data_IF_332019873233
#
_entry.id   IF_332019873233
#
_cell.length_a   1.000
_cell.length_b   1.000
_cell.length_c   1.000
_cell.angle_alpha   90.00
_cell.angle_beta   90.00
_cell.angle_gamma   90.00
#
_symmetry.space_group_name_H-M   'P 1'
#
loop_
_entity.id
_entity.type
_entity.pdbx_description
1 polymer ?
#
# COMPACT_ATOMS: atom_id res chain seq x y z
N UNK A 1 3.23 -2.06 -11.61
CA UNK A 1 4.69 -3.03 -12.09
C UNK A 1 5.85 -2.24 -13.51
N UNK A 2 6.59 -2.96 -13.65
CA UNK A 2 7.24 -2.65 -14.60
C UNK A 2 7.14 -2.96 -15.52
N UNK A 3 6.16 -3.74 -16.39
CA UNK A 3 5.40 -4.25 -17.55
C UNK A 3 4.36 -3.52 -17.24
N UNK A 4 3.63 -2.93 -18.41
CA UNK A 4 2.68 -2.37 -18.36
C UNK A 4 1.36 -3.28 -19.02
N UNK A 5 1.70 -4.59 -19.61
CA UNK A 5 1.18 -4.98 -19.96
C UNK A 5 0.34 -5.60 -18.69
N UNK A 6 1.13 -5.54 -17.35
CA UNK A 6 0.41 -6.70 -16.30
C UNK A 6 -0.40 -5.73 -15.53
N UNK A 7 -1.71 -6.39 -14.38
CA UNK A 7 -2.07 -5.52 -13.60
C UNK A 7 -1.23 -5.26 -12.40
N UNK A 8 -1.76 -4.02 -11.65
CA UNK A 8 -0.90 -3.89 -10.43
C UNK A 8 -1.76 -4.34 -9.12
N UNK A 9 -1.20 -3.64 -7.86
CA UNK A 9 -2.30 -4.51 -6.47
C UNK A 9 -2.54 -3.13 -6.13
N UNK A 10 -3.99 -3.22 -5.47
CA UNK A 10 -4.35 -2.22 -4.56
C UNK A 10 -4.87 -2.54 -3.05
N UNK A 11 -4.14 -2.16 -2.03
CA UNK A 11 -4.32 -2.53 -0.66
C UNK A 11 -4.95 -1.65 -0.07
N UNK A 12 -5.62 -2.09 1.35
CA UNK A 12 -6.00 -0.96 2.15
C UNK A 12 -5.96 -1.43 3.50
N UNK A 13 -6.05 -0.48 4.58
CA UNK A 13 -5.61 -0.54 5.85
C UNK A 13 -6.31 0.04 7.18
N UNK A 14 -7.26 -0.51 7.75
CA UNK A 14 -7.60 0.03 8.64
C UNK A 14 -7.21 -0.24 9.98
N UNK A 15 -6.99 1.02 10.70
CA UNK A 15 -6.15 1.00 12.19
C UNK A 15 -6.70 2.12 13.59
N UNK A 16 -6.21 2.04 14.32
CA UNK A 16 -6.44 2.74 15.42
C UNK A 16 -5.20 3.01 16.11
N UNK A 17 -4.76 4.30 16.84
CA UNK A 17 -3.48 4.42 17.54
C UNK A 17 -2.47 4.57 16.53
N UNK A 18 -2.27 4.60 15.39
CA UNK A 18 -1.41 4.49 14.44
C UNK A 18 -1.22 5.91 13.78
N UNK A 19 -0.32 6.49 13.42
CA UNK A 19 -0.10 7.92 12.23
C UNK A 19 -0.04 7.18 11.26
N UNK A 20 -0.57 8.17 10.32
CA UNK A 20 -0.83 8.27 8.89
C UNK A 20 0.33 7.75 8.05
N UNK A 21 1.59 7.90 8.26
CA UNK A 21 2.88 7.31 8.33
C UNK A 21 3.08 6.10 8.19
N UNK A 22 2.75 5.41 9.49
CA UNK A 22 2.65 3.82 9.61
C UNK A 22 1.05 3.16 9.30
N UNK A 23 0.45 3.87 9.23
CA UNK A 23 -0.58 3.60 8.02
C UNK A 23 -0.71 3.20 6.68
N UNK A 24 0.20 4.13 6.22
CA UNK A 24 0.04 4.17 4.78
C UNK A 24 1.49 3.34 4.52
N UNK A 25 2.52 3.38 5.04
CA UNK A 25 3.69 2.41 4.89
C UNK A 25 3.21 0.84 5.32
N UNK A 26 2.50 0.80 5.52
CA UNK A 26 1.74 -0.41 6.03
C UNK A 26 0.80 -1.19 4.97
N UNK A 27 -0.16 -0.18 4.56
CA UNK A 27 -0.60 -0.63 3.07
C UNK A 27 0.07 -0.42 2.35
N UNK A 28 0.89 0.44 1.71
CA UNK A 28 1.66 0.25 1.05
C UNK A 28 2.52 -1.21 0.42
N UNK A 29 3.39 -1.66 1.63
CA UNK A 29 4.11 -2.49 2.09
C UNK A 29 3.02 -3.91 1.20
N UNK A 30 1.80 -3.77 2.14
CA UNK A 30 0.95 -4.88 1.30
C UNK A 30 0.72 -4.60 0.01
N UNK A 31 0.35 -4.15 -0.59
CA UNK A 31 0.24 -4.04 -2.11
C UNK A 31 1.61 -4.19 -2.83
N UNK A 32 3.03 -3.81 -2.11
CA UNK A 32 4.03 -4.74 -2.93
C UNK A 32 3.95 -6.19 -2.52
N UNK A 33 3.97 -6.55 -1.40
CA UNK A 33 4.12 -8.18 -1.38
C UNK A 33 2.71 -8.73 -1.90
N UNK A 34 1.63 -8.23 -2.06
CA UNK A 34 1.35 -8.88 -2.81
C UNK A 34 1.19 -9.22 -4.11
N UNK A 35 1.78 -7.83 -4.67
CA UNK A 35 2.09 -8.26 -6.46
C UNK A 35 3.13 -8.98 -6.60
N UNK A 36 4.15 -8.66 -5.56
CA UNK A 36 5.69 -9.84 -5.84
C UNK A 36 5.13 -11.25 -5.49
N UNK A 37 4.37 -10.95 -5.03
CA UNK A 37 3.96 -12.71 -4.78
C UNK A 37 3.24 -13.13 -6.38
N UNK A 38 2.02 -12.35 -6.77
CA UNK A 38 1.57 -12.58 -7.91
C UNK A 38 3.11 -13.00 -9.60
N UNK A 39 4.05 -12.16 -9.24
CA UNK A 39 5.14 -12.21 -10.23
C UNK A 39 6.57 -13.39 -10.10
N UNK A 40 6.29 -14.05 -9.04
CA UNK A 40 7.19 -15.31 -8.11
C UNK A 40 8.30 -14.41 -8.12
N UNK A 41 8.40 -13.65 -6.94
CA UNK A 41 9.84 -12.88 -6.18
C UNK A 41 9.70 -13.59 -5.21
N UNK A 42 10.96 -14.03 -4.69
CA UNK A 42 11.31 -14.76 -3.91
C UNK A 42 10.79 -13.74 -2.36
N UNK A 43 9.93 -14.29 -1.36
CA UNK A 43 9.55 -13.60 -0.34
C UNK A 43 10.43 -14.23 0.87
N UNK A 44 11.10 -13.45 1.67
CA UNK A 44 11.87 -14.05 3.50
C UNK A 44 10.96 -12.90 3.90
N UNK A 45 10.26 -13.69 4.81
CA UNK A 45 9.62 -13.10 5.96
C UNK A 45 10.48 -12.26 7.04
N UNK A 46 11.49 -12.64 7.02
CA UNK A 46 12.41 -11.89 8.31
C UNK A 46 13.41 -10.56 8.00
N UNK A 47 13.10 -10.34 6.65
CA UNK A 47 13.43 -8.66 6.18
C UNK A 47 12.29 -8.21 6.97
N UNK A 48 13.61 -7.23 6.90
CA UNK A 48 13.06 -5.69 7.67
C UNK A 48 12.26 -4.63 6.05
N UNK A 49 11.43 -3.91 6.22
CA UNK A 49 10.82 -2.80 5.40
C UNK A 49 11.75 -2.87 4.17
N UNK A 50 12.68 -2.21 4.49
CA UNK A 50 13.86 -1.58 3.79
C UNK A 50 14.57 -2.45 2.95
N UNK A 51 14.78 -3.70 3.43
CA UNK A 51 15.32 -4.63 2.96
C UNK A 51 14.50 -5.48 1.90
N UNK A 52 12.93 -5.74 2.07
CA UNK A 52 11.98 -5.69 1.39
C UNK A 52 11.97 -4.82 0.47
N UNK A 53 11.72 -3.38 0.42
CA UNK A 53 12.08 -2.58 -0.73
C UNK A 53 13.16 -2.67 -1.52
N UNK A 54 14.45 -2.91 -0.81
CA UNK A 54 15.13 -3.15 -1.87
C UNK A 54 15.47 -4.42 -2.75
N UNK A 55 14.69 -5.51 -2.34
CA UNK A 55 14.64 -6.74 -2.88
C UNK A 55 13.63 -7.05 -4.28
N UNK A 56 12.60 -5.83 -3.94
CA UNK A 56 11.05 -5.35 -5.22
C UNK A 56 12.24 -4.65 -6.34
N UNK A 57 13.12 -3.54 -5.70
CA UNK A 57 13.85 -2.90 -6.63
C UNK A 57 14.69 -3.53 -7.35
N UNK A 58 15.69 -4.67 -6.61
CA UNK A 58 16.43 -5.71 -7.31
C UNK A 58 15.74 -6.28 -8.64
N UNK A 59 14.92 -6.89 -7.89
CA UNK A 59 13.87 -7.77 -9.17
C UNK A 59 13.41 -7.01 -10.22
N UNK A 60 13.54 -6.12 -10.19
CA UNK A 60 13.22 -4.83 -11.89
C UNK A 60 11.46 -5.38 -11.99
N UNK A 61 10.38 -5.45 -11.41
CA UNK A 61 9.60 -6.40 -11.38
C UNK A 61 8.34 -5.65 -10.59
N UNK A 62 9.04 -4.82 -9.56
CA UNK A 62 8.08 -3.86 -9.38
C UNK A 62 8.98 -1.99 -9.29
N UNK A 63 8.94 -1.50 -9.44
CA UNK A 63 9.31 0.22 -9.80
C UNK A 63 8.86 1.26 -9.41
N UNK A 64 7.75 1.27 -8.66
CA UNK A 64 6.80 2.17 -8.30
C UNK A 64 6.28 1.50 -7.62
N UNK A 65 5.99 2.40 -5.77
CA UNK A 65 4.89 2.06 -5.12
C UNK A 65 4.43 3.33 -4.74
N UNK A 66 3.32 3.40 -4.03
CA UNK A 66 3.04 4.66 -3.36
C UNK A 66 1.64 4.59 -2.47
N UNK A 67 0.98 5.38 -1.40
CA UNK A 67 -0.17 5.24 -0.89
C UNK A 67 -0.47 6.40 -0.92
N UNK A 68 -1.87 6.73 -0.69
CA UNK A 68 -2.64 8.16 -0.09
C UNK A 68 -3.14 7.37 1.18
N UNK A 69 -3.15 8.04 2.51
CA UNK A 69 -3.53 7.64 3.45
C UNK A 69 -4.47 8.84 4.09
N UNK A 70 -5.10 9.01 5.48
CA UNK A 70 -5.35 9.88 5.95
C UNK A 70 -5.86 9.64 7.21
N UNK A 71 -5.29 10.28 8.31
CA UNK A 71 -5.69 9.67 10.07
C UNK A 71 -6.19 11.14 10.54
N UNK A 72 -6.82 10.99 11.78
CA UNK A 72 -7.28 12.01 12.52
C UNK A 72 -7.42 11.64 13.92
N UNK A 73 -7.03 12.72 14.76
CA UNK A 73 -7.30 12.77 15.87
C UNK A 73 -8.88 12.77 16.26
N UNK A 74 -9.61 11.89 17.08
CA UNK A 74 -11.24 12.13 17.68
C UNK A 74 -11.63 13.29 18.51
N UNK A 75 -12.50 13.76 18.36
CA UNK A 75 -13.20 14.99 18.74
C UNK A 75 -13.27 15.06 20.29
N UNK A 76 -12.42 16.34 21.10
CA UNK A 76 -12.41 15.64 22.18
C UNK A 76 -13.69 15.92 23.43
N UNK A 77 -14.68 16.39 22.61
CA UNK A 77 -16.38 16.17 23.24
C UNK A 77 -17.21 14.95 22.65
N UNK A 78 -16.18 14.42 21.74
CA UNK A 78 -16.94 12.61 21.87
C UNK A 78 -17.51 12.80 20.73
N UNK A 79 -17.81 13.69 19.51
CA UNK A 79 -18.33 13.71 18.22
C UNK A 79 -17.79 12.55 17.49
N UNK A 80 -18.45 11.47 16.76
CA UNK A 80 -17.65 10.52 15.65
C UNK A 80 -16.43 11.10 14.58
N UNK A 81 -15.99 11.17 14.66
CA UNK A 81 -14.68 11.29 13.63
C UNK A 81 -13.96 10.00 13.33
N UNK A 82 -14.75 10.33 12.02
CA UNK A 82 -14.25 9.25 10.43
C UNK A 82 -13.13 9.63 9.47
N UNK A 83 -12.16 8.78 8.82
CA UNK A 83 -11.21 8.74 7.82
C UNK A 83 -11.58 7.86 7.00
N UNK A 84 -11.52 8.54 5.63
CA UNK A 84 -11.96 7.49 4.42
C UNK A 84 -10.32 8.09 3.65
N UNK A 85 -9.96 6.72 3.37
CA UNK A 85 -9.17 6.63 2.10
C UNK A 85 -9.70 5.98 0.56
N UNK A 86 -9.49 6.34 -0.63
CA UNK A 86 -10.26 5.74 -1.54
C UNK A 86 -9.16 5.63 -3.08
N UNK A 87 -8.83 4.70 -3.59
CA UNK A 87 -8.09 4.37 -5.23
C UNK A 87 -9.92 3.87 -6.23
N UNK A 88 -10.19 5.04 -6.75
CA UNK A 88 -11.37 5.20 -7.34
C UNK A 88 -11.07 4.83 -9.14
N UNK A 89 -11.32 3.60 -9.44
CA UNK A 89 -11.11 3.28 -11.33
C UNK A 89 -12.45 4.16 -11.89
N UNK A 90 -11.65 4.96 -12.61
CA UNK A 90 -12.72 5.44 -13.68
C UNK A 90 -12.69 4.97 -15.06
N UNK A 91 -13.30 4.43 -15.59
CA UNK A 91 -14.32 4.04 -16.83
C UNK A 91 -14.02 4.79 -17.54
N UNK A 92 -14.25 5.02 -18.92
CA UNK A 92 -14.97 5.53 -20.11
C UNK A 92 -15.64 4.82 -20.54
N UNK A 93 -17.11 5.58 -20.86
CA UNK A 93 -18.46 5.40 -21.65
C UNK A 93 -17.62 5.28 -23.22
N UNK A 94 -17.80 3.93 -23.72
CA UNK A 94 -17.85 3.81 -25.17
C UNK A 94 -18.78 4.39 -25.80
#
# INVERSE_FOLDING_TARGET
>A
PSDKSMYGYLSEHHSFGETEEVAGEYAEELAAEMLATTLNVEFDPDLSFDEKKEVYRISNKIVRTMNVTQSAVGDKRGLWTTVLGAAILIGEDD
#
